data_IF_548251510391
#
_entry.id   IF_548251510391
#
_cell.length_a   1.000
_cell.length_b   1.000
_cell.length_c   1.000
_cell.angle_alpha   90.00
_cell.angle_beta   90.00
_cell.angle_gamma   90.00
#
_symmetry.space_group_name_H-M   'P 1'
#
loop_
_entity.id
_entity.type
_entity.pdbx_description
1 polymer ?
#
# COMPACT_ATOMS: atom_id res chain seq x y z
N UNK A 1 17.19 -62.00 54.07
CA UNK A 1 16.87 -61.35 54.92
C UNK A 1 15.98 -59.40 54.66
N UNK A 2 15.07 -59.90 55.03
CA UNK A 2 14.01 -58.90 53.97
C UNK A 2 13.72 -57.67 54.62
N UNK A 3 12.97 -56.40 53.73
CA UNK A 3 11.16 -56.47 53.81
C UNK A 3 11.12 -55.61 52.97
N UNK A 4 9.58 -55.65 51.37
CA UNK A 4 8.53 -55.54 51.69
C UNK A 4 8.10 -54.16 51.54
N UNK A 5 7.31 -53.48 50.62
CA UNK A 5 5.70 -53.14 50.55
C UNK A 5 5.74 -53.24 48.79
N UNK A 6 4.92 -53.95 49.09
CA UNK A 6 3.21 -54.74 48.48
C UNK A 6 2.37 -53.68 47.73
N UNK A 7 2.30 -54.38 46.17
CA UNK A 7 0.98 -53.77 45.98
C UNK A 7 -0.32 -52.85 46.47
N UNK A 8 -0.84 -52.15 45.16
CA UNK A 8 -1.93 -51.85 44.49
C UNK A 8 -2.48 -51.00 44.03
N UNK A 9 -2.93 -51.80 42.43
CA UNK A 9 -3.59 -51.41 41.47
C UNK A 9 -5.15 -50.50 41.81
N UNK A 10 -5.02 -49.45 41.11
CA UNK A 10 -6.37 -48.64 40.50
C UNK A 10 -6.23 -47.84 39.87
N UNK A 11 -6.83 -48.48 38.51
CA UNK A 11 -7.06 -47.59 37.12
C UNK A 11 -8.28 -46.55 38.03
N UNK A 12 -8.26 -45.48 36.98
CA UNK A 12 -10.18 -44.49 37.38
C UNK A 12 -10.61 -44.78 35.66
N UNK A 13 -11.40 -45.39 35.76
CA UNK A 13 -12.51 -45.54 34.74
C UNK A 13 -12.54 -44.53 34.27
N UNK A 14 -12.77 -45.17 32.91
CA UNK A 14 -13.00 -44.54 31.31
C UNK A 14 -14.23 -43.12 31.72
N UNK A 15 -14.31 -42.40 30.77
CA UNK A 15 -15.16 -40.83 30.68
C UNK A 15 -15.95 -41.33 29.83
N UNK A 16 -17.31 -41.90 30.41
CA UNK A 16 -18.67 -41.72 29.50
C UNK A 16 -18.93 -40.81 28.50
N UNK A 17 -19.02 -40.92 27.21
CA UNK A 17 -18.95 -40.46 26.03
C UNK A 17 -20.75 -40.37 26.02
N UNK A 18 -21.05 -39.13 26.66
CA UNK A 18 -22.96 -39.00 26.59
C UNK A 18 -23.36 -38.30 24.79
N UNK A 19 -23.77 -39.65 24.06
CA UNK A 19 -24.67 -39.27 23.43
C UNK A 19 -25.68 -38.47 23.31
N UNK A 20 -25.80 -37.75 22.13
CA UNK A 20 -26.71 -36.47 22.29
C UNK A 20 -27.67 -36.79 21.94
N UNK A 21 -28.87 -36.57 22.69
CA UNK A 21 -30.53 -37.03 22.53
C UNK A 21 -31.41 -36.84 21.10
N UNK A 22 -31.80 -37.84 20.79
CA UNK A 22 -32.84 -38.31 19.79
C UNK A 22 -33.50 -36.96 19.41
N UNK A 23 -33.72 -35.89 18.78
CA UNK A 23 -34.67 -34.84 18.47
C UNK A 23 -35.52 -35.68 17.65
N UNK A 24 -36.69 -36.16 18.13
CA UNK A 24 -37.87 -37.15 17.47
C UNK A 24 -38.67 -35.49 17.22
N UNK A 25 -39.38 -35.56 15.61
CA UNK A 25 -40.05 -34.83 15.05
C UNK A 25 -41.63 -34.62 15.57
N UNK A 26 -42.39 -34.24 16.02
CA UNK A 26 -43.80 -33.48 16.23
C UNK A 26 -44.23 -33.94 14.87
N UNK A 27 -45.31 -34.95 14.81
CA UNK A 27 -46.18 -35.46 13.63
C UNK A 27 -47.41 -34.25 13.97
N UNK A 28 -48.10 -34.03 12.74
CA UNK A 28 -49.22 -33.40 12.22
C UNK A 28 -50.45 -33.67 13.51
N UNK A 29 -50.87 -32.43 13.80
CA UNK A 29 -52.25 -31.92 14.81
C UNK A 29 -52.82 -31.38 13.68
N UNK A 30 -54.01 -31.87 13.58
CA UNK A 30 -54.64 -30.71 12.30
C UNK A 30 -55.61 -30.33 12.45
N UNK A 31 -56.08 -28.44 12.28
CA UNK A 31 -57.37 -27.97 12.51
C UNK A 31 -58.14 -27.37 11.05
N UNK A 32 -59.38 -28.37 10.40
CA UNK A 32 -60.60 -28.25 10.36
C UNK A 32 -60.57 -26.59 9.14
N UNK A 33 -60.86 -26.50 8.42
CA UNK A 33 -61.93 -26.13 7.56
C UNK A 33 -62.22 -24.75 7.53
N UNK A 34 -61.99 -23.62 6.53
CA UNK A 34 -62.86 -22.92 6.10
C UNK A 34 -62.64 -22.45 4.73
N UNK A 35 -62.89 -22.81 3.54
CA UNK A 35 -62.82 -22.33 2.12
C UNK A 35 -64.39 -21.24 2.41
N UNK A 36 -64.92 -20.00 0.87
CA UNK A 36 -63.46 -19.86 0.11
C UNK A 36 -63.58 -18.39 -0.10
N UNK A 37 -62.59 -18.00 -1.11
CA UNK A 37 -62.84 -16.88 -2.35
C UNK A 37 -62.01 -17.06 -3.30
N UNK A 38 -62.89 -16.93 -4.50
CA UNK A 38 -61.59 -17.37 -5.41
C UNK A 38 -61.76 -15.72 -6.23
N UNK A 39 -60.64 -15.33 -6.34
CA UNK A 39 -60.48 -14.00 -7.04
C UNK A 39 -59.31 -14.00 -8.24
N UNK A 40 -59.99 -13.52 -9.31
CA UNK A 40 -58.95 -14.05 -10.56
C UNK A 40 -57.69 -13.14 -10.68
N UNK A 41 -56.58 -14.04 -10.84
CA UNK A 41 -55.39 -13.45 -11.51
C UNK A 41 -55.33 -13.13 -12.73
N UNK A 42 -55.00 -11.83 -12.95
CA UNK A 42 -55.26 -11.44 -14.61
C UNK A 42 -53.29 -12.36 -15.33
N UNK A 43 -53.85 -12.89 -15.91
CA UNK A 43 -52.88 -13.18 -17.58
C UNK A 43 -52.30 -12.21 -17.93
N UNK A 44 -50.79 -12.38 -18.18
CA UNK A 44 -49.71 -12.02 -18.35
C UNK A 44 -49.89 -11.43 -20.06
N UNK A 45 -50.02 -10.32 -20.40
CA UNK A 45 -49.86 -9.39 -21.98
C UNK A 45 -48.78 -9.66 -21.94
N UNK A 46 -47.58 -9.42 -23.77
CA UNK A 46 -46.97 -9.40 -24.72
C UNK A 46 -46.14 -8.97 -24.59
N UNK A 47 -45.09 -8.44 -24.25
CA UNK A 47 -44.16 -7.38 -24.05
C UNK A 47 -44.36 -6.10 -25.34
N UNK A 48 -45.01 -6.43 -26.29
CA UNK A 48 -44.73 -5.98 -27.51
C UNK A 48 -45.75 -4.81 -27.66
N UNK A 49 -46.73 -4.10 -26.76
CA UNK A 49 -47.41 -3.51 -26.68
C UNK A 49 -47.30 -1.75 -25.61
N UNK A 50 -45.87 -1.57 -25.50
CA UNK A 50 -45.50 -0.78 -24.75
C UNK A 50 -44.63 0.10 -25.41
N UNK A 51 -44.34 0.20 -26.37
CA UNK A 51 -43.24 0.48 -27.48
C UNK A 51 -44.21 1.90 -28.10
N UNK A 52 -44.90 2.43 -27.96
CA UNK A 52 -45.22 4.12 -28.43
C UNK A 52 -45.69 5.28 -27.02
N UNK A 53 -44.27 6.22 -27.00
CA UNK A 53 -44.49 7.42 -26.28
C UNK A 53 -43.31 7.74 -25.15
N UNK A 54 -42.03 8.14 -25.56
CA UNK A 54 -41.05 8.68 -25.23
C UNK A 54 -39.95 8.95 -26.11
N UNK A 55 -39.86 10.42 -26.51
CA UNK A 55 -38.80 11.00 -27.56
C UNK A 55 -37.80 10.56 -27.12
N UNK A 56 -36.73 9.69 -27.77
CA UNK A 56 -35.25 9.74 -27.62
C UNK A 56 -34.80 11.25 -27.36
N UNK A 57 -34.34 11.54 -25.67
CA UNK A 57 -33.22 12.76 -26.09
C UNK A 57 -32.04 11.69 -26.26
N UNK A 58 -31.71 12.00 -27.40
CA UNK A 58 -30.21 11.35 -27.90
C UNK A 58 -28.82 12.28 -26.97
N UNK A 59 -28.76 12.08 -25.79
CA UNK A 59 -27.36 12.10 -24.84
C UNK A 59 -26.83 11.10 -25.06
N UNK A 60 -25.57 11.13 -25.86
CA UNK A 60 -24.76 10.19 -25.79
C UNK A 60 -23.56 10.19 -24.85
N UNK A 61 -24.00 10.10 -23.61
CA UNK A 61 -23.26 9.97 -22.43
C UNK A 61 -22.46 8.58 -22.52
N UNK A 62 -21.60 8.61 -22.92
CA UNK A 62 -20.45 7.69 -22.96
C UNK A 62 -19.88 7.89 -21.63
N UNK A 63 -20.04 6.43 -20.70
CA UNK A 63 -19.26 6.61 -19.79
C UNK A 63 -17.68 5.81 -19.99
N UNK A 64 -16.81 7.01 -19.64
CA UNK A 64 -16.03 7.37 -19.79
C UNK A 64 -15.83 6.53 -18.53
N UNK A 65 -14.88 5.29 -18.78
CA UNK A 65 -14.54 4.29 -17.11
C UNK A 65 -13.08 4.59 -17.02
N UNK A 66 -12.46 5.51 -18.25
CA UNK A 66 -11.27 5.31 -18.20
C UNK A 66 -10.86 7.00 -17.04
N UNK A 67 -11.99 8.01 -17.42
CA UNK A 67 -12.25 9.23 -17.09
C UNK A 67 -12.07 9.55 -15.21
N UNK A 68 -12.72 8.18 -14.73
CA UNK A 68 -12.61 7.85 -13.31
C UNK A 68 -11.13 7.61 -12.88
N UNK A 69 -10.14 7.37 -13.79
CA UNK A 69 -8.70 6.98 -13.21
C UNK A 69 -7.77 8.02 -13.26
N UNK A 70 -8.11 8.79 -14.12
CA UNK A 70 -7.10 10.13 -13.84
C UNK A 70 -7.77 11.02 -12.50
N UNK A 71 -8.60 10.99 -11.96
CA UNK A 71 -8.90 11.76 -10.71
C UNK A 71 -7.97 10.95 -9.62
N UNK A 72 -7.12 10.29 -9.53
CA UNK A 72 -6.42 9.07 -8.20
C UNK A 72 -5.61 9.96 -7.56
N UNK A 73 -5.21 11.02 -8.83
CA UNK A 73 -3.49 11.76 -8.21
C UNK A 73 -3.66 13.33 -7.75
N UNK A 74 -4.70 14.08 -7.70
CA UNK A 74 -4.79 15.74 -7.13
C UNK A 74 -6.24 15.31 -6.35
N UNK A 75 -6.12 15.74 -5.15
CA UNK A 75 -7.19 16.54 -3.96
C UNK A 75 -6.85 18.02 -3.98
N UNK A 76 -6.91 18.46 -5.32
CA UNK A 76 -7.65 19.76 -5.16
C UNK A 76 -8.26 20.41 -6.35
N UNK A 77 -9.82 20.78 -6.65
CA UNK A 77 -10.95 20.80 -6.98
C UNK A 77 -10.66 21.87 -8.25
N UNK A 78 -9.05 21.83 -9.02
CA UNK A 78 -9.37 22.84 -9.53
C UNK A 78 -9.43 22.36 -11.24
N UNK A 79 -10.90 22.33 -11.81
CA UNK A 79 -11.08 21.86 -13.31
C UNK A 79 -10.25 22.72 -14.17
N UNK A 80 -9.20 22.03 -15.04
CA UNK A 80 -8.64 22.45 -15.82
C UNK A 80 -9.20 22.04 -16.93
N UNK A 81 -10.00 23.06 -17.68
CA UNK A 81 -10.39 22.68 -18.82
C UNK A 81 -9.05 22.15 -20.36
N UNK A 82 -9.82 20.92 -20.97
CA UNK A 82 -8.93 20.18 -21.78
C UNK A 82 -8.78 21.27 -23.05
N UNK A 83 -7.69 21.26 -23.14
CA UNK A 83 -8.06 21.90 -25.07
C UNK A 83 -8.76 21.29 -25.70
N UNK A 84 -9.55 21.92 -26.62
CA UNK A 84 -10.85 20.91 -27.63
C UNK A 84 -9.40 20.95 -28.87
N UNK A 85 -8.98 19.73 -29.30
CA UNK A 85 -8.51 19.86 -30.79
C UNK A 85 -9.42 19.32 -31.81
N UNK A 86 -9.26 20.69 -32.21
CA UNK A 86 -9.77 21.40 -33.72
C UNK A 86 -9.42 22.42 -34.04
N UNK A 87 -7.69 22.70 -34.99
CA UNK A 87 -8.33 23.83 -36.22
C UNK A 87 -6.74 23.10 -36.64
N UNK A 88 -6.64 22.45 -37.65
CA UNK A 88 -5.58 23.09 -38.71
C UNK A 88 -6.02 24.09 -39.16
N UNK A 89 -5.33 25.42 -39.73
CA UNK A 89 -5.28 26.72 -40.69
C UNK A 89 -5.68 27.80 -39.81
N UNK A 90 -4.06 28.13 -39.00
CA UNK A 90 -3.89 29.03 -38.68
C UNK A 90 -2.67 29.05 -37.68
N UNK A 91 -1.62 29.45 -38.22
CA UNK A 91 -0.09 30.55 -37.73
C UNK A 91 0.88 29.91 -38.90
N UNK A 92 0.94 30.00 -40.00
CA UNK A 92 2.07 30.39 -40.68
C UNK A 92 2.47 31.59 -40.84
N UNK A 93 2.74 32.27 -39.68
CA UNK A 93 3.26 33.83 -39.65
C UNK A 93 3.70 33.96 -38.17
N UNK A 94 4.84 33.34 -38.02
CA UNK A 94 5.57 34.01 -36.99
C UNK A 94 6.97 33.61 -36.89
N UNK A 95 7.32 33.69 -37.90
CA UNK A 95 9.15 32.87 -38.08
C UNK A 95 10.16 33.71 -38.50
N UNK A 96 9.89 35.22 -38.20
CA UNK A 96 10.74 36.19 -38.90
C UNK A 96 10.45 37.03 -37.52
N UNK A 97 11.04 37.42 -37.02
CA UNK A 97 11.29 38.54 -35.58
C UNK A 97 11.98 38.23 -34.26
N UNK A 98 12.97 36.91 -34.93
CA UNK A 98 14.07 36.77 -33.40
C UNK A 98 15.27 36.46 -34.33
N UNK A 99 15.53 36.57 -35.68
CA UNK A 99 16.74 36.77 -36.35
C UNK A 99 17.99 37.77 -36.75
N UNK A 100 16.83 38.75 -35.44
CA UNK A 100 17.52 39.46 -36.54
C UNK A 100 18.28 41.16 -34.92
N UNK A 101 18.46 39.90 -33.68
CA UNK A 101 19.16 40.66 -32.70
C UNK A 101 20.43 40.23 -31.99
N UNK A 102 20.92 39.20 -33.26
CA UNK A 102 22.32 38.17 -32.96
C UNK A 102 23.79 38.97 -34.23
N UNK A 103 23.84 40.40 -33.95
CA UNK A 103 25.29 40.76 -34.54
C UNK A 103 25.20 42.12 -34.49
N UNK A 104 25.96 43.05 -33.47
CA UNK A 104 27.11 43.89 -33.62
C UNK A 104 27.64 44.07 -32.62
N UNK A 105 29.00 44.24 -32.83
CA UNK A 105 29.85 45.07 -31.70
C UNK A 105 30.92 44.02 -30.74
N UNK A 106 32.16 43.85 -31.54
CA UNK A 106 33.49 43.97 -30.97
C UNK A 106 34.00 45.35 -30.99
N UNK A 107 34.21 46.26 -29.85
CA UNK A 107 35.92 46.10 -29.36
C UNK A 107 36.13 47.13 -28.09
N UNK A 108 37.42 46.79 -27.21
CA UNK A 108 37.95 47.60 -26.53
C UNK A 108 37.66 48.65 -25.49
N UNK A 109 37.45 48.82 -24.58
CA UNK A 109 38.23 49.38 -23.34
C UNK A 109 38.48 48.75 -22.17
N UNK A 110 39.70 48.92 -21.68
CA UNK A 110 40.35 48.67 -20.68
C UNK A 110 39.92 49.29 -19.01
N UNK A 111 39.20 49.19 -18.21
CA UNK A 111 39.74 49.89 -16.93
C UNK A 111 39.48 48.57 -15.91
N UNK A 112 39.84 48.98 -14.82
CA UNK A 112 40.26 47.56 -13.80
C UNK A 112 38.88 47.91 -12.69
N UNK A 113 38.41 46.28 -13.53
CA UNK A 113 37.26 46.08 -11.82
C UNK A 113 38.10 44.82 -11.60
N UNK A 114 38.02 44.51 -9.84
CA UNK A 114 38.14 43.58 -9.40
C UNK A 114 37.27 42.22 -10.16
N UNK A 115 37.56 41.17 -10.49
CA UNK A 115 36.84 40.07 -11.04
C UNK A 115 36.39 39.25 -10.07
N UNK A 116 35.25 38.45 -10.10
CA UNK A 116 34.67 37.59 -9.11
C UNK A 116 34.78 36.69 -9.87
N UNK A 117 35.22 35.54 -8.67
CA UNK A 117 35.61 33.65 -9.32
C UNK A 117 34.91 33.38 -10.09
N UNK A 118 35.58 32.25 -11.01
CA UNK A 118 34.90 31.74 -11.92
C UNK A 118 33.74 30.91 -11.78
N UNK A 119 32.97 31.02 -12.75
CA UNK A 119 31.87 29.91 -12.55
C UNK A 119 32.01 28.43 -11.76
N UNK A 120 32.08 28.54 -10.59
CA UNK A 120 32.50 27.34 -10.07
C UNK A 120 31.05 26.30 -10.79
N UNK A 121 30.73 25.65 -11.78
CA UNK A 121 30.01 24.32 -11.77
C UNK A 121 29.10 24.31 -11.01
N UNK A 122 28.25 24.60 -10.75
CA UNK A 122 27.37 24.53 -9.70
C UNK A 122 26.88 23.15 -9.87
N UNK A 123 27.37 22.18 -9.35
CA UNK A 123 27.25 20.58 -9.42
C UNK A 123 26.06 20.64 -8.45
N UNK A 124 24.77 20.80 -9.76
CA UNK A 124 23.31 20.88 -9.28
C UNK A 124 23.26 19.84 -8.31
N UNK A 125 23.44 19.97 -6.80
CA UNK A 125 22.74 18.70 -5.63
C UNK A 125 21.55 18.71 -6.67
N UNK A 126 21.31 17.41 -7.66
CA UNK A 126 20.12 16.63 -7.52
C UNK A 126 19.30 17.02 -6.28
N UNK A 127 18.40 17.68 -5.74
CA UNK A 127 17.53 17.67 -4.62
C UNK A 127 16.56 17.36 -5.63
N UNK A 128 16.54 15.86 -5.86
CA UNK A 128 15.47 14.67 -6.65
C UNK A 128 15.21 14.37 -4.78
N UNK A 129 13.62 15.27 -4.57
CA UNK A 129 12.87 15.02 -3.60
C UNK A 129 12.86 13.90 -3.50
N UNK A 130 13.15 13.03 -2.50
CA UNK A 130 13.19 11.38 -2.28
C UNK A 130 11.86 11.32 -1.83
N UNK A 131 10.93 10.23 -2.19
CA UNK A 131 9.44 9.60 -1.77
C UNK A 131 9.84 9.40 -0.39
N UNK A 132 8.59 9.33 0.34
CA UNK A 132 8.45 8.83 1.97
C UNK A 132 8.84 7.55 1.66
N UNK A 133 8.40 6.49 0.59
CA UNK A 133 8.86 5.12 0.66
C UNK A 133 10.55 4.87 0.49
N UNK A 134 11.09 5.64 -0.42
CA UNK A 134 12.41 5.85 -0.48
C UNK A 134 13.20 6.09 0.70
N UNK A 135 13.03 7.38 1.54
CA UNK A 135 13.19 7.42 2.97
C UNK A 135 13.26 5.93 3.56
N UNK A 136 11.97 5.49 3.73
CA UNK A 136 12.03 4.74 4.62
C UNK A 136 12.81 3.61 4.76
N UNK A 137 12.99 2.85 2.81
CA UNK A 137 14.33 2.27 2.63
C UNK A 137 16.06 3.05 2.70
N UNK A 138 16.20 4.51 2.91
CA UNK A 138 17.16 4.93 2.93
C UNK A 138 18.32 3.81 4.08
N UNK A 139 17.59 4.12 5.26
CA UNK A 139 18.25 3.27 6.38
C UNK A 139 18.99 2.00 6.28
N UNK A 140 18.28 1.73 4.48
CA UNK A 140 19.10 0.27 4.26
C UNK A 140 20.33 0.72 3.33
N UNK A 141 19.96 1.88 2.64
CA UNK A 141 20.95 1.78 1.55
C UNK A 141 22.16 3.16 2.39
N UNK A 142 23.00 2.42 3.19
CA UNK A 142 23.91 2.88 3.72
C UNK A 142 25.05 3.94 3.43
N UNK A 143 25.32 2.99 2.23
CA UNK A 143 26.33 3.86 1.49
C UNK A 143 25.97 4.68 0.10
N UNK A 144 24.46 4.92 0.07
CA UNK A 144 23.87 5.84 -0.47
C UNK A 144 24.17 5.68 -1.83
N UNK A 145 24.14 4.85 -2.51
CA UNK A 145 24.33 4.51 -4.18
C UNK A 145 22.86 3.91 -4.57
N UNK A 146 22.06 3.77 -3.92
CA UNK A 146 20.69 3.48 -4.49
C UNK A 146 20.04 1.98 -5.34
N UNK A 147 21.24 1.28 -4.41
CA UNK A 147 21.20 0.15 -4.60
C UNK A 147 21.13 -0.57 -3.44
N UNK A 148 19.96 -1.41 -3.15
CA UNK A 148 20.18 -2.54 -1.69
C UNK A 148 20.12 -4.08 -1.97
N UNK A 149 21.50 -4.78 -1.22
CA UNK A 149 21.55 -5.83 -1.78
C UNK A 149 21.77 -6.92 -0.23
N UNK A 150 21.41 -8.05 -0.31
CA UNK A 150 20.89 -8.84 1.11
C UNK A 150 21.77 -8.63 1.94
N UNK A 151 22.87 -8.16 1.68
CA UNK A 151 23.82 -8.38 2.76
C UNK A 151 23.32 -6.74 3.55
N UNK A 152 23.02 -5.79 2.60
CA UNK A 152 22.64 -4.40 3.40
C UNK A 152 21.51 -4.34 4.33
N UNK A 153 20.55 -5.83 3.45
CA UNK A 153 18.98 -5.90 4.71
C UNK A 153 19.67 -6.37 5.92
N UNK A 154 20.51 -7.20 5.30
CA UNK A 154 21.28 -8.14 6.81
C UNK A 154 21.75 -7.40 8.10
N UNK A 155 22.62 -6.30 7.61
CA UNK A 155 23.33 -5.28 8.48
C UNK A 155 22.33 -4.50 9.05
N UNK A 156 20.84 -3.80 8.14
CA UNK A 156 20.62 -3.01 8.98
C UNK A 156 19.62 -3.78 9.88
N UNK A 157 19.16 -4.91 9.44
CA UNK A 157 18.11 -5.49 10.68
C UNK A 157 19.01 -5.91 11.66
N UNK A 158 20.46 -5.83 11.63
CA UNK A 158 21.24 -6.09 12.79
C UNK A 158 21.52 -4.75 13.64
N UNK A 159 21.46 -3.91 13.14
CA UNK A 159 21.69 -2.71 13.23
C UNK A 159 19.91 -1.74 14.51
N UNK A 160 19.30 -2.63 14.21
CA UNK A 160 17.60 -2.69 14.25
C UNK A 160 17.91 -3.64 15.47
N UNK A 161 19.01 -4.46 15.86
CA UNK A 161 18.53 -5.32 17.10
C UNK A 161 17.76 -6.71 16.59
N UNK A 162 17.85 -7.25 15.59
CA UNK A 162 17.31 -8.54 15.21
C UNK A 162 18.49 -9.74 15.37
N UNK A 163 17.86 -11.05 16.06
CA UNK A 163 18.48 -11.56 16.34
C UNK A 163 18.75 -12.43 14.63
N UNK A 164 19.86 -13.12 14.66
CA UNK A 164 20.93 -13.20 13.40
C UNK A 164 20.12 -14.38 12.59
N UNK A 165 19.01 -15.10 12.50
CA UNK A 165 18.33 -15.80 11.90
C UNK A 165 17.08 -15.21 11.06
N UNK A 166 16.70 -14.29 12.32
CA UNK A 166 15.59 -13.41 11.14
C UNK A 166 16.56 -12.15 10.53
N UNK A 167 17.55 -11.98 10.65
CA UNK A 167 17.95 -10.86 9.79
C UNK A 167 18.19 -11.67 8.56
N UNK A 168 18.90 -12.93 8.44
CA UNK A 168 19.10 -13.67 7.45
C UNK A 168 18.01 -14.03 6.45
N UNK A 169 16.62 -14.82 7.02
CA UNK A 169 15.56 -14.64 6.76
C UNK A 169 15.09 -13.23 6.09
N UNK A 170 15.17 -12.07 6.69
CA UNK A 170 14.58 -10.94 5.74
C UNK A 170 15.17 -10.56 4.81
N UNK A 171 16.58 -10.71 4.45
CA UNK A 171 17.59 -10.34 3.68
C UNK A 171 16.91 -11.69 2.44
N UNK A 172 17.35 -12.74 2.66
CA UNK A 172 16.59 -13.65 1.41
C UNK A 172 15.16 -12.97 0.94
N UNK A 173 13.92 -13.23 1.66
CA UNK A 173 13.08 -12.93 1.64
C UNK A 173 12.51 -11.74 1.02
N UNK A 174 13.22 -10.08 1.28
CA UNK A 174 13.04 -9.31 0.90
C UNK A 174 13.98 -8.91 -0.39
N UNK A 175 14.71 -9.45 -0.69
CA UNK A 175 15.63 -9.41 -1.96
C UNK A 175 14.84 -10.17 -2.96
N UNK A 176 14.14 -11.89 -2.63
CA UNK A 176 13.73 -12.48 -3.67
C UNK A 176 12.19 -11.86 -4.01
N UNK A 177 11.63 -11.26 -3.28
CA UNK A 177 10.54 -10.89 -3.29
C UNK A 177 10.22 -9.02 -4.37
N UNK A 178 11.37 -8.98 -4.01
CA UNK A 178 11.38 -7.07 -4.21
C UNK A 178 11.84 -6.95 -5.86
N UNK A 179 13.34 -7.78 -5.56
CA UNK A 179 14.26 -7.35 -6.43
C UNK A 179 14.16 -7.50 -8.14
N UNK A 180 13.29 -8.47 -8.23
CA UNK A 180 12.82 -8.14 -9.96
C UNK A 180 12.02 -7.15 -10.76
N UNK A 181 11.28 -7.04 -9.34
CA UNK A 181 10.11 -5.90 -9.62
C UNK A 181 10.62 -4.22 -9.95
N UNK A 182 11.80 -4.47 -8.84
CA UNK A 182 12.73 -2.93 -9.05
C UNK A 182 13.90 -2.95 -10.21
N UNK A 183 14.09 -3.87 -11.19
CA UNK A 183 14.86 -3.81 -12.58
C UNK A 183 14.34 -3.17 -13.03
N UNK A 184 15.23 -2.60 -13.83
CA UNK A 184 15.34 -2.09 -15.81
C UNK A 184 15.19 -3.21 -17.03
N UNK A 185 16.05 -4.24 -16.44
CA UNK A 185 16.43 -5.38 -17.66
C UNK A 185 15.05 -7.06 -16.89
N UNK A 186 15.28 -7.32 -18.61
CA UNK A 186 14.52 -8.56 -18.25
C UNK A 186 15.04 -9.86 -17.23
N UNK A 187 16.23 -9.62 -17.60
CA UNK A 187 17.27 -10.77 -16.57
C UNK A 187 16.88 -10.46 -15.28
N UNK A 188 16.58 -11.38 -14.22
CA UNK A 188 16.57 -10.69 -12.85
C UNK A 188 18.70 -10.36 -12.33
N UNK A 189 18.51 -9.63 -11.65
CA UNK A 189 20.08 -9.52 -10.96
C UNK A 189 20.67 -10.36 -10.40
N UNK A 190 22.24 -10.56 -10.92
CA UNK A 190 22.59 -12.14 -10.13
C UNK A 190 22.55 -12.32 -8.81
N UNK A 191 22.84 -10.90 -8.37
CA UNK A 191 22.77 -10.57 -6.79
C UNK A 191 21.75 -10.52 -6.08
N UNK A 192 20.54 -9.93 -6.56
CA UNK A 192 19.05 -9.86 -6.00
C UNK A 192 19.16 -8.77 -5.70
N UNK A 193 19.68 -7.63 -6.13
CA UNK A 193 19.77 -6.54 -5.93
C UNK A 193 18.23 -5.52 -6.00
N UNK A 194 18.09 -4.35 -5.36
CA UNK A 194 17.02 -3.91 -5.39
C UNK A 194 17.30 -1.79 -5.34
N UNK A 195 16.83 -2.11 -6.48
CA UNK A 195 16.84 -0.65 -7.13
C UNK A 195 15.47 0.72 -6.45
N UNK A 196 16.38 1.30 -5.65
CA UNK A 196 15.53 2.64 -4.61
C UNK A 196 14.74 3.56 -5.70
N UNK A 197 15.56 3.70 -7.24
CA UNK A 197 14.41 4.52 -8.15
C UNK A 197 13.61 3.87 -8.44
N UNK A 198 13.15 3.13 -8.50
CA UNK A 198 11.93 1.79 -8.71
C UNK A 198 11.21 1.51 -7.56
N UNK A 199 11.54 1.51 -6.36
CA UNK A 199 10.73 0.72 -5.09
C UNK A 199 9.73 0.69 -5.13
N UNK A 200 8.67 2.09 -5.68
CA UNK A 200 6.94 2.11 -6.15
C UNK A 200 6.45 0.63 -6.81
N UNK A 201 7.48 0.70 -7.35
CA UNK A 201 7.11 -1.14 -7.99
C UNK A 201 6.57 -2.24 -7.59
N UNK A 202 7.42 -2.35 -6.03
CA UNK A 202 7.10 -3.52 -5.21
C UNK A 202 6.01 -3.26 -4.64
N UNK A 203 4.58 -2.71 -4.82
CA UNK A 203 3.70 -2.62 -4.49
C UNK A 203 2.59 -3.56 -4.71
N UNK A 204 2.00 -4.15 -3.67
CA UNK A 204 1.14 -5.07 -4.00
C UNK A 204 -0.65 -4.73 -3.46
N UNK A 205 -1.63 -5.45 -4.15
CA UNK A 205 -2.79 -5.10 -3.79
C UNK A 205 -3.18 -4.39 -2.15
N UNK A 206 -2.89 -5.13 -1.06
CA UNK A 206 -3.42 -5.46 0.09
C UNK A 206 -2.44 -4.61 0.95
N UNK A 207 -2.14 -3.45 0.58
CA UNK A 207 -1.63 -2.78 1.55
C UNK A 207 -2.49 -1.62 2.06
N UNK A 208 -2.08 -0.83 3.12
CA UNK A 208 -3.16 0.14 3.96
C UNK A 208 -2.99 1.36 2.73
N UNK A 209 -2.70 1.24 1.57
CA UNK A 209 -3.00 2.54 0.73
C UNK A 209 -2.59 4.07 1.14
N UNK A 210 -1.36 4.04 2.32
CA UNK A 210 -0.96 5.35 3.10
C UNK A 210 0.34 5.89 2.41
N UNK A 211 1.03 5.29 1.53
CA UNK A 211 1.50 5.43 0.00
C UNK A 211 0.67 6.23 -0.97
N UNK A 212 0.73 6.81 -1.96
CA UNK A 212 0.17 7.02 -2.43
C UNK A 212 1.03 6.54 -3.87
N UNK A 213 0.50 6.96 -5.41
CA UNK A 213 0.52 6.38 -6.55
C UNK A 213 2.76 6.43 -6.70
N UNK A 214 2.69 7.76 -6.44
CA UNK A 214 4.36 7.95 -6.03
C UNK A 214 4.88 8.38 -5.50
N UNK A 215 4.60 7.16 -4.18
CA UNK A 215 5.02 6.76 -2.80
C UNK A 215 5.28 7.56 -2.48
N UNK A 216 4.62 8.77 -2.09
CA UNK A 216 4.82 9.87 -0.89
C UNK A 216 3.60 9.51 0.15
N UNK A 217 3.51 9.63 1.36
CA UNK A 217 3.04 9.00 2.25
C UNK A 217 1.88 10.34 2.47
N UNK A 218 0.49 10.04 2.12
CA UNK A 218 -0.37 10.70 2.22
C UNK A 218 -0.71 10.65 3.81
N UNK A 219 -0.77 11.71 4.78
CA UNK A 219 -1.14 11.55 5.99
C UNK A 219 -2.70 11.38 6.29
N UNK A 220 -3.62 11.71 5.56
CA UNK A 220 -4.80 11.76 5.17
C UNK A 220 -5.36 10.74 5.29
N UNK A 221 -4.53 9.78 4.57
CA UNK A 221 -5.00 8.14 4.39
C UNK A 221 -4.06 7.55 5.57
N UNK A 222 -3.15 7.50 5.74
CA UNK A 222 -2.55 7.50 7.12
C UNK A 222 -3.71 7.54 8.15
N UNK A 223 -4.38 8.80 8.60
CA UNK A 223 -4.59 8.63 9.88
C UNK A 223 -6.87 7.98 9.32
N UNK A 224 -6.77 7.56 8.26
CA UNK A 224 -7.84 7.44 8.37
C UNK A 224 -8.18 5.14 8.57
N UNK A 225 -6.79 5.17 8.75
CA UNK A 225 -6.37 3.70 9.20
C UNK A 225 -6.80 3.76 10.84
N UNK A 226 -6.45 4.90 11.58
CA UNK A 226 -6.91 4.79 12.97
C UNK A 226 -8.32 5.18 13.13
N UNK A 227 -8.45 6.18 12.04
CA UNK A 227 -9.99 6.44 12.45
C UNK A 227 -11.00 5.42 12.30
N UNK A 228 -10.28 4.84 11.44
CA UNK A 228 -11.16 3.63 11.39
C UNK A 228 -11.36 2.32 12.04
N UNK A 229 -9.93 1.94 12.62
CA UNK A 229 -9.48 0.52 13.49
C UNK A 229 -8.87 1.24 14.96
N UNK A 230 -9.02 2.44 15.12
CA UNK A 230 -8.58 2.19 16.53
C UNK A 230 -9.35 2.61 17.77
N UNK A 231 -10.85 2.67 17.09
CA UNK A 231 -11.97 2.87 18.37
C UNK A 231 -11.37 4.35 18.81
N UNK A 232 -11.66 5.40 18.48
CA UNK A 232 -11.37 6.38 19.07
C UNK A 232 -9.88 6.59 19.88
N UNK A 233 -8.73 5.52 20.00
CA UNK A 233 -7.74 5.93 20.55
C UNK A 233 -6.74 6.19 19.66
N UNK A 234 -5.26 6.49 19.88
CA UNK A 234 -4.31 7.11 19.20
C UNK A 234 -3.49 5.72 19.24
N UNK A 235 -3.48 4.88 19.24
CA UNK A 235 -2.73 3.78 19.35
C UNK A 235 -3.35 2.05 18.62
N UNK A 236 -2.90 1.19 18.18
CA UNK A 236 -3.26 0.25 17.86
C UNK A 236 -3.29 -0.94 18.45
N UNK A 237 -3.49 -2.07 19.07
CA UNK A 237 -3.59 -3.07 20.14
C UNK A 237 -3.41 -4.16 18.57
N UNK A 238 -2.71 -5.41 19.30
CA UNK A 238 -2.26 -6.71 18.71
C UNK A 238 -4.00 -6.80 17.91
N UNK A 239 -4.93 -6.72 18.56
CA UNK A 239 -6.57 -7.25 18.01
C UNK A 239 -6.63 -6.38 16.77
N UNK A 240 -6.75 -4.98 17.12
CA UNK A 240 -7.00 -3.93 16.00
C UNK A 240 -6.12 -3.57 15.04
N UNK A 241 -4.73 -3.99 15.22
CA UNK A 241 -3.76 -4.16 14.33
C UNK A 241 -3.99 -5.41 13.28
N UNK A 242 -4.27 -6.63 13.59
CA UNK A 242 -5.31 -7.69 13.10
C UNK A 242 -6.37 -7.58 12.22
N UNK A 243 -7.35 -6.65 12.86
CA UNK A 243 -8.31 -6.14 12.12
C UNK A 243 -7.92 -5.45 10.94
N UNK A 244 -6.55 -4.33 10.76
CA UNK A 244 -5.92 -3.38 10.15
C UNK A 244 -5.81 -4.24 8.59
N UNK A 245 -4.44 -5.04 9.39
CA UNK A 245 -4.16 -6.40 8.01
C UNK A 245 -5.55 -7.28 7.64
N UNK A 246 -6.05 -7.37 7.98
CA UNK A 246 -7.54 -8.33 7.39
C UNK A 246 -8.30 -7.51 6.88
N UNK A 247 -8.44 -6.03 7.40
CA UNK A 247 -8.94 -5.29 6.52
C UNK A 247 -9.03 -4.50 5.03
N UNK A 248 -7.58 -5.25 4.61
CA UNK A 248 -6.83 -4.72 4.05
C UNK A 248 -6.62 -5.57 2.35
N UNK A 249 -7.13 -7.05 2.59
CA UNK A 249 -6.41 -8.04 2.35
C UNK A 249 -7.79 -8.27 1.03
N UNK A 250 -6.83 -7.87 0.05
CA UNK A 250 -7.77 -7.57 -1.50
C UNK A 250 -8.14 -9.04 -2.31
N UNK A 251 -9.51 -9.35 -2.54
CA UNK A 251 -9.37 -10.62 -3.05
C UNK A 251 -8.63 -10.82 -4.29
N UNK A 252 -8.06 -12.24 -4.25
CA UNK A 252 -7.28 -12.80 -5.18
C UNK A 252 -5.38 -11.98 -5.04
N UNK A 253 -5.11 -11.36 -4.11
CA UNK A 253 -4.08 -10.59 -4.03
C UNK A 253 -3.54 -11.80 -2.62
N UNK A 254 -3.06 -12.91 -2.79
CA UNK A 254 -2.50 -13.86 -2.08
C UNK A 254 -1.17 -13.82 -1.24
N UNK A 255 -0.01 -12.84 -2.37
CA UNK A 255 1.26 -12.55 -2.39
C UNK A 255 1.40 -11.46 -1.37
N UNK A 256 0.14 -10.26 -1.71
CA UNK A 256 0.33 -8.74 -0.97
C UNK A 256 -0.65 -9.10 0.61
N UNK A 257 -1.41 -10.45 0.49
CA UNK A 257 -2.10 -10.72 2.24
C UNK A 257 -0.62 -11.66 3.08
N UNK A 258 -0.06 -12.15 2.32
CA UNK A 258 1.63 -12.50 3.14
C UNK A 258 2.22 -11.65 3.35
N UNK A 259 2.65 -10.63 1.96
CA UNK A 259 3.75 -9.36 2.58
C UNK A 259 3.05 -8.65 3.74
N UNK A 260 1.76 -8.09 3.59
CA UNK A 260 1.25 -6.71 4.40
C UNK A 260 1.67 -7.70 5.87
N UNK A 261 1.10 -8.98 5.98
CA UNK A 261 0.98 -9.43 6.78
C UNK A 261 2.20 -9.45 7.88
N UNK A 262 3.01 -10.11 6.96
CA UNK A 262 4.55 -9.80 7.24
C UNK A 262 4.91 -8.55 7.94
N UNK A 263 4.72 -7.56 7.19
CA UNK A 263 5.52 -5.94 7.56
C UNK A 263 4.20 -6.02 8.37
N UNK A 264 3.12 -6.32 9.02
CA UNK A 264 3.01 -5.60 10.18
C UNK A 264 3.47 -6.69 11.53
N UNK A 265 3.65 -8.29 11.49
CA UNK A 265 4.16 -8.26 12.23
C UNK A 265 5.82 -8.00 12.54
N UNK A 266 6.66 -7.33 11.65
CA UNK A 266 7.87 -6.74 12.00
C UNK A 266 8.35 -6.00 12.56
N UNK A 267 7.24 -4.67 12.20
CA UNK A 267 6.71 -3.24 12.71
C UNK A 267 6.73 -3.89 14.35
N UNK A 268 5.37 -4.97 14.84
CA UNK A 268 4.93 -4.87 15.67
C UNK A 268 6.88 -5.69 16.52
N UNK A 269 7.42 -6.54 15.99
CA UNK A 269 8.41 -6.94 16.69
C UNK A 269 9.62 -5.88 17.04
N UNK A 270 10.14 -5.05 16.14
CA UNK A 270 10.64 -3.81 15.92
C UNK A 270 10.61 -3.08 17.18
N UNK A 271 9.09 -2.52 17.17
CA UNK A 271 8.74 -1.51 18.21
C UNK A 271 8.38 -1.96 19.50
N UNK A 272 7.97 -3.52 20.05
CA UNK A 272 7.69 -4.42 20.49
C UNK A 272 7.55 -3.20 21.81
N UNK A 273 5.94 -3.16 21.90
CA UNK A 273 5.34 -2.08 22.79
C UNK A 273 5.53 -2.57 24.44
N UNK A 274 5.51 -2.49 25.30
CA UNK A 274 5.69 -3.05 26.98
C UNK A 274 3.92 -3.47 27.53
N UNK A 275 3.78 -1.89 26.66
CA UNK A 275 2.25 -2.09 27.21
C UNK A 275 1.43 -2.52 26.33
N UNK A 276 2.09 -3.35 24.98
CA UNK A 276 0.98 -3.44 24.06
C UNK A 276 0.38 -2.90 23.28
N UNK A 277 0.60 -1.58 23.05
CA UNK A 277 -0.16 -0.82 22.43
C UNK A 277 1.22 0.14 21.32
N UNK A 278 0.88 -0.02 19.92
CA UNK A 278 1.54 0.66 19.14
C UNK A 278 0.97 1.88 18.54
N UNK A 279 1.55 3.02 19.04
CA UNK A 279 1.34 4.70 18.79
C UNK A 279 1.31 5.24 17.70
N UNK A 280 0.14 5.59 17.43
CA UNK A 280 0.39 6.25 15.69
C UNK A 280 1.44 7.10 15.29
N UNK A 281 2.66 7.84 16.26
CA UNK A 281 3.45 8.18 16.17
C UNK A 281 4.64 7.58 15.66
N UNK A 282 4.55 6.32 16.00
CA UNK A 282 5.42 5.45 16.07
C UNK A 282 5.53 4.44 14.97
N UNK A 283 4.51 4.48 14.37
CA UNK A 283 3.40 3.35 13.27
C UNK A 283 3.93 4.77 12.38
N UNK A 284 3.60 6.01 12.22
CA UNK A 284 4.15 7.19 10.99
C UNK A 284 5.73 7.11 10.96
N UNK A 285 6.16 7.15 11.87
CA UNK A 285 7.78 7.07 12.25
C UNK A 285 8.06 5.35 11.45
N UNK A 286 7.77 4.75 11.15
CA UNK A 286 8.07 3.45 10.45
C UNK A 286 7.51 3.47 8.87
N UNK A 287 6.25 4.57 8.48
CA UNK A 287 6.34 4.51 7.24
C UNK A 287 7.22 6.00 6.84
N UNK A 288 7.44 6.82 7.47
CA UNK A 288 8.66 7.87 6.97
C UNK A 288 9.90 7.38 7.32
N UNK A 289 10.14 6.19 7.65
CA UNK A 289 11.93 5.72 7.58
C UNK A 289 12.39 6.61 9.23
N UNK A 290 11.93 7.38 9.51
CA UNK A 290 12.93 8.25 10.77
C UNK A 290 12.72 7.81 11.55
N UNK A 291 12.15 6.42 12.01
CA UNK A 291 12.15 5.74 13.61
C UNK A 291 13.37 4.63 13.31
N UNK A 292 13.73 3.97 12.61
CA UNK A 292 14.91 3.24 12.43
C UNK A 292 16.01 3.76 12.77
N UNK A 293 16.47 5.04 12.28
CA UNK A 293 17.30 5.68 12.66
C UNK A 293 17.79 6.11 14.19
N UNK A 294 16.64 6.22 14.77
CA UNK A 294 16.09 6.79 16.10
C UNK A 294 16.80 5.07 17.00
N UNK A 295 15.96 4.11 16.45
CA UNK A 295 16.03 3.20 17.21
C UNK A 295 17.55 1.58 17.15
N UNK A 296 18.08 2.18 15.90
CA UNK A 296 19.64 1.98 15.64
C UNK A 296 20.24 2.37 16.66
N UNK A 297 20.57 4.16 16.50
CA UNK A 297 20.99 5.04 17.42
C UNK A 297 20.93 4.53 18.75
N UNK A 298 19.53 3.84 19.72
CA UNK A 298 19.52 3.54 21.10
C UNK A 298 20.05 1.97 21.25
N UNK A 299 20.24 1.94 20.34
CA UNK A 299 21.04 -0.09 20.22
C UNK A 299 22.27 -0.12 20.11
N UNK A 300 22.86 0.94 19.57
CA UNK A 300 24.47 1.01 19.02
C UNK A 300 24.92 1.17 20.77
#
# INVERSE_FOLDING_TARGET
>A
MPSLVQSRSAFPRSLEFKRPAEMSRPRDEGLSSREPSVSKLPVPVPISAALKGVKAVNEHCGYDWIAGVGDICCPSGERRQSPNYDNSSRVETRGSELAEFAVSFHDEDARKVTGPSRPVLNRKSTNTKRSALQRHCDFWDADQDGVIYPWDIFVGFRRLGFNIALCIWAAVTMCMCSSYSTQTSWIPHPMFAINLDKIDCCRHGSTTGAYDLDAELDLNRFEAIFRKYAEGKDYLTLRTMYKVWRGQCCANDFFGWFAGGLEWVALYILLWPQDGRLRKQDIQGVYDGSIFFEIAKARA
#
